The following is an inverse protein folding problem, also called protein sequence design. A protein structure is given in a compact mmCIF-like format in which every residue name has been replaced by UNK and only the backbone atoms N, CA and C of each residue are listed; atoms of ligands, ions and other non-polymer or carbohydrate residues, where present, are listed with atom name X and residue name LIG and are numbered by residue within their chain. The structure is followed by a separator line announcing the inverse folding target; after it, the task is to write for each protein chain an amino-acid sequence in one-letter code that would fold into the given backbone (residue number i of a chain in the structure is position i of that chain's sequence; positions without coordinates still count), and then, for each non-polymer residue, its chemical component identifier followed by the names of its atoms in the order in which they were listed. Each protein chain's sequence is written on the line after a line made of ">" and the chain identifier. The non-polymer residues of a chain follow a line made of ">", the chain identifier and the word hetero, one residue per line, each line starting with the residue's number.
data_IF_272075213279
#
_entry.id   IF_272075213279
#
_cell.length_a   1.000
_cell.length_b   1.000
_cell.length_c   1.000
_cell.angle_alpha   90.00
_cell.angle_beta   90.00
_cell.angle_gamma   90.00
#
_symmetry.space_group_name_H-M   'P 1'
#
loop_
_entity.id
_entity.type
_entity.pdbx_description
1 polymer ?
#
# COMPACT_ATOMS: atom_id res chain seq x y z
N UNK A 1 12.14 -10.66 6.06
CA UNK A 1 11.19 -9.68 5.96
C UNK A 1 9.79 -9.78 6.85
N UNK A 2 9.79 -9.31 7.97
CA UNK A 2 7.63 -8.95 7.82
C UNK A 2 6.82 -8.96 6.24
N UNK A 3 6.05 -9.48 6.54
CA UNK A 3 5.14 -9.49 4.97
C UNK A 3 4.04 -8.49 5.93
N UNK A 4 3.02 -7.80 4.98
CA UNK A 4 1.90 -7.45 5.45
C UNK A 4 1.12 -7.83 6.39
N UNK A 5 0.88 -9.07 6.55
CA UNK A 5 0.17 -9.58 7.74
C UNK A 5 0.68 -9.32 9.12
N UNK A 6 2.42 -9.81 9.11
CA UNK A 6 2.83 -10.00 10.18
C UNK A 6 3.50 -8.15 10.96
N UNK A 7 2.90 -7.42 9.76
CA UNK A 7 2.85 -5.87 10.16
C UNK A 7 1.43 -5.21 10.64
N UNK A 8 0.87 -6.47 11.04
CA UNK A 8 -0.86 -5.82 11.43
C UNK A 8 -1.88 -5.57 10.45
N UNK A 9 -1.26 -5.87 8.89
CA UNK A 9 -2.53 -5.49 7.73
C UNK A 9 -3.29 -6.77 8.32
N UNK A 10 -4.74 -6.18 8.21
CA UNK A 10 -6.11 -7.20 8.16
C UNK A 10 -7.11 -6.88 6.95
N UNK A 11 -8.17 -7.51 6.43
CA UNK A 11 -8.62 -8.11 5.43
C UNK A 11 -9.04 -6.29 4.98
N UNK A 12 -9.02 -5.59 5.68
CA UNK A 12 -9.42 -4.32 4.70
C UNK A 12 -8.46 -3.39 4.82
N UNK A 13 -6.81 -3.52 4.77
CA UNK A 13 -5.82 -2.64 4.58
C UNK A 13 -5.10 -3.59 3.56
N UNK A 14 -5.72 -4.73 3.14
CA UNK A 14 -5.80 -5.87 2.01
C UNK A 14 -6.14 -5.63 1.03
N UNK A 15 -7.25 -5.25 1.13
CA UNK A 15 -8.18 -4.89 0.50
C UNK A 15 -7.79 -3.35 -0.23
N UNK A 16 -7.94 -2.86 0.18
CA UNK A 16 -7.15 -1.32 0.17
C UNK A 16 -6.20 -1.43 -0.81
N UNK A 17 -5.25 -2.50 -0.01
CA UNK A 17 -3.87 -2.62 -0.65
C UNK A 17 -4.02 -2.97 -2.48
N UNK A 18 -4.87 -4.18 -2.34
CA UNK A 18 -5.31 -4.71 -3.73
C UNK A 18 -6.25 -3.61 -4.69
N UNK A 19 -6.65 -2.84 -4.26
CA UNK A 19 -7.11 -1.53 -5.62
C UNK A 19 -6.07 -0.34 -5.96
N UNK A 20 -5.16 -0.13 -4.61
CA UNK A 20 -3.85 0.54 -5.17
C UNK A 20 -2.89 -0.52 -6.21
N UNK A 21 -3.15 -1.48 -6.41
CA UNK A 21 -2.34 -2.26 -7.29
C UNK A 21 -2.79 -2.63 -8.57
N UNK A 22 -4.36 -2.96 -8.43
CA UNK A 22 -5.09 -2.28 -9.85
C UNK A 22 -4.89 -1.21 -10.43
N UNK A 23 -5.31 -0.27 -9.95
CA UNK A 23 -5.19 1.39 -10.16
C UNK A 23 -3.52 1.74 -11.47
N UNK A 24 -2.21 1.10 -10.34
CA UNK A 24 -1.11 1.11 -11.54
C UNK A 24 -0.96 -0.29 -12.53
N UNK A 25 -1.83 -1.06 -12.41
CA UNK A 25 -1.30 -2.05 -13.67
C UNK A 25 -2.99 -1.67 -14.56
N UNK A 26 -3.78 -0.63 -14.30
CA UNK A 26 -4.80 -0.18 -15.45
C UNK A 26 -3.79 0.79 -15.97
N UNK A 27 -3.18 1.51 -15.85
CA UNK A 27 -2.46 3.08 -15.59
C UNK A 27 -0.91 2.65 -15.42
N UNK A 28 -0.28 1.68 -16.02
CA UNK A 28 1.35 1.64 -15.82
C UNK A 28 2.35 2.85 -15.85
N UNK A 29 1.98 3.52 -16.88
CA UNK A 29 2.88 4.67 -17.82
C UNK A 29 1.70 6.37 -16.72
N UNK A 30 1.08 6.01 -16.19
CA UNK A 30 0.40 7.04 -15.65
C UNK A 30 1.35 8.02 -14.56
N UNK A 31 1.85 8.87 -14.32
CA UNK A 31 2.95 9.35 -13.55
C UNK A 31 2.23 10.25 -12.56
N UNK A 32 0.82 10.35 -12.96
CA UNK A 32 0.05 11.04 -11.97
C UNK A 32 -0.80 10.02 -10.62
N UNK A 33 -0.94 9.14 -11.34
CA UNK A 33 -1.55 7.69 -11.09
C UNK A 33 -0.41 6.98 -10.31
N UNK A 34 0.52 7.19 -9.89
CA UNK A 34 2.02 6.06 -9.23
C UNK A 34 2.35 7.45 -8.73
N UNK A 35 2.16 8.65 -8.76
CA UNK A 35 2.57 9.36 -7.49
C UNK A 35 1.28 9.46 -6.73
N UNK A 36 0.29 9.47 -7.01
CA UNK A 36 -1.14 9.14 -5.86
C UNK A 36 -0.92 7.83 -5.19
N UNK A 37 -0.75 6.54 -5.71
CA UNK A 37 -0.46 5.35 -5.24
C UNK A 37 0.92 5.01 -4.10
N UNK A 38 2.11 5.73 -5.00
CA UNK A 38 3.21 5.89 -4.04
C UNK A 38 2.85 6.60 -2.63
N UNK A 39 1.79 7.88 -2.82
CA UNK A 39 1.44 8.62 -1.25
C UNK A 39 0.51 8.17 -0.23
N UNK A 40 -0.48 7.16 -1.22
CA UNK A 40 -1.32 6.23 -0.50
C UNK A 40 -0.41 5.21 0.31
N UNK A 41 0.54 4.41 0.00
CA UNK A 41 1.05 3.33 -0.05
C UNK A 41 2.03 3.79 1.82
N UNK A 42 2.55 5.14 1.31
CA UNK A 42 3.68 5.45 2.22
C UNK A 42 2.35 6.04 3.45
N UNK A 43 1.84 6.08 3.26
CA UNK A 43 0.26 6.83 4.38
C UNK A 43 -0.30 5.54 5.08
N UNK A 44 -0.32 4.32 4.62
CA UNK A 44 -1.14 3.02 4.89
C UNK A 44 0.28 2.56 5.74
N UNK A 45 1.39 2.16 5.15
CA UNK A 45 2.48 1.47 5.71
C UNK A 45 2.79 2.94 7.29
N UNK A 46 2.92 3.71 6.61
CA UNK A 46 3.22 4.46 8.15
C UNK A 46 2.02 4.16 9.52
N UNK A 47 1.13 3.70 9.55
CA UNK A 47 0.16 3.11 10.71
C UNK A 47 0.40 1.82 10.85
N UNK A 48 1.53 1.22 9.89
CA UNK A 48 1.86 -0.11 10.29
C UNK A 48 3.41 -0.74 10.38
N UNK A 49 4.23 0.21 11.16
CA UNK A 49 5.35 -0.49 11.83
C UNK A 49 6.23 -1.27 11.83
N UNK A 50 7.44 -1.67 10.65
CA UNK A 50 7.64 -2.89 11.30
C UNK A 50 8.70 -3.36 12.35
N UNK A 51 8.92 -2.48 12.94
CA UNK A 51 9.35 -2.66 14.42
C UNK A 51 8.99 -1.38 14.87
N UNK A 52 8.44 -1.52 15.80
CA UNK A 52 7.85 -1.03 17.25
C UNK A 52 8.86 0.34 17.40
N UNK A 53 8.60 1.45 17.69
CA UNK A 53 9.59 2.25 18.79
C UNK A 53 9.44 2.22 20.15
#
# INVERSE_FOLDING_TARGET
>A
SPAMTTRGFKELEAEKLAHLIADVLDAPTDDAVIARVVGEVKKLTAQFPVYGA
#
